data_IF_365263428866
#
_entry.id   IF_365263428866
#
_cell.length_a   1.000
_cell.length_b   1.000
_cell.length_c   1.000
_cell.angle_alpha   90.00
_cell.angle_beta   90.00
_cell.angle_gamma   90.00
#
_symmetry.space_group_name_H-M   'P 1'
#
loop_
_entity.id
_entity.type
_entity.pdbx_description
1 polymer ?
#
# COMPACT_ATOMS: atom_id res chain seq x y z
N UNK A 1 12.06 39.59 -1.84
CA UNK A 1 11.30 38.30 -2.21
C UNK A 1 12.01 36.94 -1.30
N UNK A 2 11.01 37.21 -0.40
CA UNK A 2 11.59 35.78 0.61
C UNK A 2 11.40 34.49 0.16
N UNK A 3 12.73 33.83 -0.11
CA UNK A 3 12.55 32.41 -0.57
C UNK A 3 11.96 31.64 0.57
N UNK A 4 10.24 31.15 0.06
CA UNK A 4 9.91 29.90 0.50
C UNK A 4 10.95 28.37 1.20
N UNK A 5 11.75 28.76 2.49
CA UNK A 5 12.00 27.96 2.65
C UNK A 5 11.14 26.36 2.60
N UNK A 6 11.65 24.96 2.20
CA UNK A 6 10.69 23.93 1.95
C UNK A 6 11.09 23.58 3.78
N UNK A 7 10.71 23.55 4.29
CA UNK A 7 10.87 22.97 5.16
C UNK A 7 10.71 21.41 5.06
N UNK A 8 11.61 20.49 5.51
CA UNK A 8 11.36 18.95 5.23
C UNK A 8 10.03 18.64 6.10
N UNK A 9 8.92 17.69 5.72
CA UNK A 9 7.70 17.33 6.37
C UNK A 9 8.49 16.64 7.39
N UNK A 10 7.45 16.48 8.63
CA UNK A 10 8.13 15.88 9.97
C UNK A 10 8.38 14.71 9.63
N UNK A 11 8.75 13.85 10.57
CA UNK A 11 9.62 12.04 10.56
C UNK A 11 8.31 11.89 10.25
N UNK A 12 7.44 11.02 9.39
CA UNK A 12 6.19 10.13 9.75
C UNK A 12 6.18 8.84 11.02
N UNK A 13 6.06 9.05 11.86
CA UNK A 13 6.54 7.74 12.51
C UNK A 13 5.42 6.78 13.11
N UNK A 14 5.22 5.45 12.55
CA UNK A 14 4.66 4.49 12.74
C UNK A 14 4.09 3.84 14.08
N UNK A 15 2.88 3.72 14.85
CA UNK A 15 2.35 3.59 15.81
C UNK A 15 3.15 2.19 16.19
N UNK A 16 3.05 1.88 17.75
CA UNK A 16 3.24 0.51 18.15
C UNK A 16 2.49 -0.34 18.56
N UNK A 17 2.11 -1.67 18.16
CA UNK A 17 0.94 -2.02 18.76
C UNK A 17 1.62 -4.03 19.63
N UNK A 18 1.59 -4.00 20.61
CA UNK A 18 1.75 -5.41 21.07
C UNK A 18 0.74 -6.90 20.63
N UNK A 19 1.62 -7.96 20.75
CA UNK A 19 0.89 -9.48 20.64
C UNK A 19 -0.22 -9.15 20.70
N UNK A 20 -0.47 -8.64 22.23
CA UNK A 20 -2.06 -8.81 22.43
C UNK A 20 -3.07 -7.85 21.95
N UNK A 21 -2.96 -6.49 22.04
CA UNK A 21 -3.04 -5.86 21.41
C UNK A 21 -3.90 -6.43 19.95
N UNK A 22 -2.85 -6.71 19.43
CA UNK A 22 -3.07 -7.28 17.86
C UNK A 22 -3.98 -8.65 17.89
N UNK A 23 -3.85 -9.63 18.46
CA UNK A 23 -4.59 -11.06 18.75
C UNK A 23 -6.11 -10.36 18.98
N UNK A 24 -6.66 -9.66 19.78
CA UNK A 24 -7.81 -9.14 20.50
C UNK A 24 -8.97 -8.74 18.69
N UNK A 25 -7.56 -7.82 18.35
CA UNK A 25 -8.24 -7.10 16.70
C UNK A 25 -9.10 -8.53 16.09
N UNK A 26 -7.47 -9.42 16.12
CA UNK A 26 -7.97 -10.42 14.38
C UNK A 26 -9.23 -11.64 14.85
N UNK A 27 -8.94 -11.72 16.60
CA UNK A 27 -10.33 -13.00 17.03
C UNK A 27 -11.33 -11.90 17.11
N UNK A 28 -11.63 -10.69 16.55
CA UNK A 28 -13.15 -9.79 16.90
C UNK A 28 -12.92 -9.71 14.89
N UNK A 29 -14.35 -10.77 14.41
CA UNK A 29 -14.71 -10.97 13.17
C UNK A 29 -15.39 -9.66 12.30
N UNK A 30 -15.82 -8.23 13.41
CA UNK A 30 -15.87 -6.96 12.72
C UNK A 30 -15.09 -6.21 12.22
N UNK A 31 -13.30 -6.58 13.40
CA UNK A 31 -12.22 -5.54 12.93
C UNK A 31 -11.36 -6.12 12.07
N UNK A 32 -11.27 -7.45 12.27
CA UNK A 32 -10.30 -7.91 11.62
C UNK A 32 -10.36 -7.98 9.89
N UNK A 33 -11.67 -7.93 9.16
CA UNK A 33 -11.96 -7.47 8.07
C UNK A 33 -10.94 -6.22 7.73
N UNK A 34 -11.06 -5.20 8.83
CA UNK A 34 -10.29 -3.44 8.26
C UNK A 34 -8.85 -3.98 8.30
N UNK A 35 -8.37 -4.36 9.23
CA UNK A 35 -7.25 -4.44 9.53
C UNK A 35 -6.45 -5.69 8.00
N UNK A 36 -5.26 -5.05 7.85
CA UNK A 36 -4.06 -6.05 7.44
C UNK A 36 -2.34 -6.03 8.03
N UNK A 37 -2.04 -7.30 8.01
CA UNK A 37 -0.70 -7.49 8.87
C UNK A 37 0.18 -8.00 7.70
N UNK A 38 0.82 -7.11 7.43
CA UNK A 38 2.44 -7.24 6.24
C UNK A 38 3.19 -7.71 7.05
N UNK A 39 3.89 -8.89 6.69
CA UNK A 39 5.04 -10.01 6.87
C UNK A 39 6.00 -9.61 6.28
N UNK A 40 6.74 -8.95 6.69
CA UNK A 40 8.21 -7.92 5.36
C UNK A 40 9.45 -9.15 5.97
N UNK A 41 9.89 -10.30 6.73
CA UNK A 41 10.36 -11.15 6.48
C UNK A 41 11.01 -11.87 5.47
N UNK A 42 12.03 -11.88 5.15
CA UNK A 42 12.56 -12.69 3.50
C UNK A 42 12.42 -14.70 4.09
N UNK A 43 14.27 -14.78 3.92
CA UNK A 43 14.33 -16.38 4.68
C UNK A 43 13.72 -16.91 5.55
N UNK A 44 14.03 -15.91 7.04
CA UNK A 44 13.15 -16.07 8.07
C UNK A 44 11.42 -16.01 8.24
N UNK A 45 10.93 -16.16 7.38
CA UNK A 45 9.77 -16.25 7.01
C UNK A 45 9.14 -17.76 7.61
N UNK A 46 10.06 -18.58 7.49
CA UNK A 46 9.94 -20.47 7.58
C UNK A 46 9.73 -19.97 9.45
N UNK A 47 9.17 -21.19 9.36
CA UNK A 47 8.59 -21.51 10.80
C UNK A 47 6.90 -20.91 11.47
N UNK A 48 6.69 -20.17 10.46
CA UNK A 48 5.24 -20.29 11.00
C UNK A 48 5.13 -18.61 10.78
N UNK A 49 3.77 -18.11 10.48
CA UNK A 49 3.59 -16.73 10.33
C UNK A 49 1.96 -16.36 11.09
N UNK A 50 1.48 -14.76 10.63
CA UNK A 50 0.32 -14.65 11.92
C UNK A 50 -0.59 -14.79 10.67
N UNK A 51 -1.51 -15.57 10.93
CA UNK A 51 -3.09 -15.93 10.12
C UNK A 51 -3.55 -14.97 8.97
N UNK A 52 -3.74 -15.39 8.26
CA UNK A 52 -4.05 -13.88 6.79
C UNK A 52 -3.18 -12.90 6.51
N UNK A 53 -1.84 -13.26 7.29
CA UNK A 53 -1.00 -12.11 6.74
C UNK A 53 -0.51 -11.91 5.22
N UNK A 54 0.02 -11.06 5.11
CA UNK A 54 0.24 -11.24 3.42
C UNK A 54 1.86 -10.62 3.71
N UNK A 55 2.66 -11.74 3.36
CA UNK A 55 4.07 -11.92 2.95
C UNK A 55 4.47 -10.89 1.91
N UNK A 56 5.17 -9.87 2.24
CA UNK A 56 5.94 -8.72 1.21
C UNK A 56 7.11 -8.95 1.70
N UNK A 57 8.29 -9.40 1.21
CA UNK A 57 9.78 -9.27 1.72
C UNK A 57 10.89 -8.01 1.26
N UNK A 58 11.24 -7.62 2.68
CA UNK A 58 11.72 -6.39 2.70
C UNK A 58 12.75 -5.95 1.28
N UNK A 59 13.22 -6.47 0.72
CA UNK A 59 13.87 -6.93 -0.65
C UNK A 59 13.12 -6.22 -1.78
N UNK A 60 12.08 -6.75 -1.67
CA UNK A 60 10.70 -6.61 -2.85
C UNK A 60 10.28 -5.25 -2.65
N UNK A 61 10.12 -4.56 -1.23
CA UNK A 61 9.06 -3.81 -0.60
C UNK A 61 9.01 -2.74 -1.94
N UNK A 62 10.11 -1.92 -2.19
CA UNK A 62 10.53 -1.04 -2.85
C UNK A 62 9.47 -0.97 -3.95
N UNK A 63 9.28 -1.98 -4.87
CA UNK A 63 8.72 -1.92 -6.05
C UNK A 63 6.83 -2.30 -5.68
N UNK A 64 6.86 -3.67 -4.22
CA UNK A 64 5.79 -3.50 -3.90
C UNK A 64 4.78 -2.27 -3.66
N UNK A 65 5.41 -1.49 -3.05
CA UNK A 65 4.71 -0.33 -1.94
C UNK A 65 3.28 0.33 -3.02
N UNK A 66 3.70 0.22 -4.38
CA UNK A 66 2.36 1.33 -5.20
C UNK A 66 1.06 0.39 -5.89
N UNK A 67 1.49 -1.03 -5.65
CA UNK A 67 0.36 -1.86 -5.79
C UNK A 67 0.05 -2.49 -4.24
N UNK A 68 0.73 -2.46 -3.52
CA UNK A 68 0.29 -2.42 -1.71
C UNK A 68 -0.60 -1.27 -0.75
N UNK A 69 -0.33 -0.18 -1.93
CA UNK A 69 -1.15 0.81 -1.50
C UNK A 69 -2.84 1.45 -1.93
N UNK A 70 -2.62 0.75 -3.27
CA UNK A 70 -3.84 0.20 -4.13
C UNK A 70 -4.60 -0.86 -3.38
N UNK A 71 -4.30 -2.37 -2.69
CA UNK A 71 -4.52 -3.41 -2.45
C UNK A 71 -5.08 -2.58 -0.88
N UNK A 72 -4.84 -2.26 0.15
CA UNK A 72 -4.70 -1.88 1.10
C UNK A 72 -5.33 -0.48 1.32
N UNK A 73 -5.92 -0.07 0.20
CA UNK A 73 -7.00 1.20 0.23
C UNK A 73 -7.64 1.18 1.22
N UNK A 74 -8.67 -0.05 1.17
CA UNK A 74 -10.26 -0.59 1.64
C UNK A 74 -9.76 -0.71 3.23
N UNK A 75 -8.36 -0.43 3.56
CA UNK A 75 -8.06 -1.04 5.09
C UNK A 75 -7.95 0.18 5.75
N UNK A 76 -8.50 0.44 7.31
CA UNK A 76 -8.34 1.13 8.20
C UNK A 76 -7.22 1.15 9.39
N UNK A 77 -6.73 0.11 8.86
CA UNK A 77 -5.05 -0.32 10.00
C UNK A 77 -4.46 -1.34 9.39
N UNK A 78 -3.20 -0.90 8.86
CA UNK A 78 -2.46 -1.51 8.34
C UNK A 78 -1.08 -1.97 9.39
N UNK A 79 -0.46 -2.61 9.41
CA UNK A 79 0.21 -3.45 10.54
C UNK A 79 1.59 -4.11 9.78
N UNK A 80 2.97 -3.43 9.86
CA UNK A 80 3.67 -4.34 9.41
C UNK A 80 4.93 -4.87 10.58
N UNK A 81 4.92 -5.84 10.20
CA UNK A 81 6.16 -6.40 11.47
C UNK A 81 7.39 -7.57 10.16
N UNK A 82 8.80 -7.67 11.04
CA UNK A 82 9.52 -8.71 10.77
C UNK A 82 9.86 -9.72 11.85
N UNK A 83 10.98 -10.06 12.22
CA UNK A 83 11.33 -11.38 13.27
C UNK A 83 11.07 -10.66 14.14
N UNK A 84 11.95 -9.26 14.60
CA UNK A 84 12.13 -8.70 15.47
C UNK A 84 11.47 -7.52 15.99
N UNK A 85 10.97 -6.69 14.58
CA UNK A 85 10.29 -5.50 14.49
C UNK A 85 11.24 -4.41 15.14
N UNK A 86 12.43 -4.68 14.81
CA UNK A 86 14.00 -3.61 15.21
C UNK A 86 14.22 -2.74 13.69
N UNK A 87 14.11 -3.47 12.53
CA UNK A 87 14.95 -2.35 11.26
C UNK A 87 13.70 -2.66 10.57
N UNK A 88 13.99 -3.60 9.93
CA UNK A 88 12.63 -3.70 8.92
C UNK A 88 11.46 -3.35 9.01
N UNK A 89 10.61 -4.06 9.86
CA UNK A 89 9.47 -3.47 10.13
C UNK A 89 9.24 -2.04 10.30
N UNK A 90 9.93 -0.98 11.25
CA UNK A 90 9.90 0.38 10.87
C UNK A 90 10.11 0.90 9.81
N UNK A 91 11.02 -0.13 9.08
CA UNK A 91 11.48 0.81 7.59
C UNK A 91 10.31 0.53 6.67
N UNK A 92 9.95 -0.54 6.57
CA UNK A 92 8.74 -0.87 5.98
C UNK A 92 7.58 0.12 6.38
N UNK A 93 7.08 0.29 7.26
CA UNK A 93 5.86 0.93 7.71
C UNK A 93 6.53 2.59 7.31
N UNK A 94 7.45 3.29 7.32
CA UNK A 94 7.74 4.27 7.20
C UNK A 94 8.03 4.60 5.82
N UNK A 95 8.30 3.44 4.77
CA UNK A 95 8.01 3.85 3.19
C UNK A 95 6.91 3.69 3.21
N UNK A 96 6.15 2.67 3.13
CA UNK A 96 4.63 2.55 3.19
C UNK A 96 3.80 4.03 3.09
N UNK A 97 3.95 4.52 4.61
CA UNK A 97 3.35 5.79 4.61
C UNK A 97 3.69 7.27 3.89
N UNK A 98 5.29 7.23 3.57
CA UNK A 98 5.75 7.95 2.44
C UNK A 98 4.98 8.06 1.37
N UNK A 99 5.16 7.21 0.50
CA UNK A 99 4.68 6.46 -0.52
C UNK A 99 3.17 6.63 -0.70
N UNK A 100 2.22 6.22 0.27
CA UNK A 100 0.90 6.45 0.18
C UNK A 100 0.64 7.92 0.57
N UNK A 101 1.40 9.05 1.08
CA UNK A 101 1.72 10.10 1.33
C UNK A 101 1.30 10.93 -0.34
N UNK A 102 2.67 10.58 -0.56
CA UNK A 102 3.17 11.25 -2.16
C UNK A 102 2.10 10.68 -3.25
N UNK A 103 1.24 9.26 -3.08
CA UNK A 103 0.62 8.89 -4.38
C UNK A 103 -1.02 9.17 -4.00
N UNK A 104 -1.22 9.22 -2.79
CA UNK A 104 -3.30 9.65 -2.50
C UNK A 104 -3.38 10.97 -1.79
N UNK A 105 -1.72 11.61 -0.90
CA UNK A 105 -1.99 12.37 -0.09
C UNK A 105 -2.37 13.90 -1.12
N UNK A 106 -2.50 15.33 -0.24
CA UNK A 106 -3.15 16.54 -0.82
C UNK A 106 -2.27 16.67 -2.22
N UNK A 107 -1.29 16.29 -2.25
CA UNK A 107 0.44 16.73 -3.01
C UNK A 107 0.20 15.87 -3.93
N UNK A 108 -0.39 14.44 -3.53
CA UNK A 108 -0.23 13.70 -4.96
C UNK A 108 -1.59 13.86 -5.91
N UNK A 109 -2.26 14.13 -5.58
CA UNK A 109 -3.89 14.70 -6.65
C UNK A 109 -3.18 15.97 -7.65
N UNK A 110 -2.00 16.18 -7.35
CA UNK A 110 -1.29 17.42 -9.02
C UNK A 110 -0.15 16.98 -9.83
N UNK A 111 0.23 15.87 -9.33
CA UNK A 111 0.98 14.87 -10.61
C UNK A 111 0.78 14.22 -11.21
N UNK A 112 -0.61 13.98 -11.59
CA UNK A 112 -1.32 13.16 -13.00
C UNK A 112 -1.31 13.76 -14.48
N UNK A 113 -0.64 14.69 -14.57
CA UNK A 113 -0.40 15.48 -15.96
C UNK A 113 1.04 15.31 -16.60
N UNK A 114 2.10 15.15 -16.11
CA UNK A 114 3.24 15.51 -16.79
C UNK A 114 3.90 14.56 -17.63
N UNK A 115 2.52 13.12 -17.63
CA UNK A 115 3.30 11.90 -18.77
C UNK A 115 2.78 11.95 -19.89
N UNK A 116 2.21 12.66 -20.65
CA UNK A 116 1.56 12.83 -22.02
C UNK A 116 2.82 13.68 -22.80
N UNK A 117 3.23 14.49 -22.34
CA UNK A 117 4.32 15.35 -23.39
C UNK A 117 5.65 14.35 -23.56
N UNK A 118 5.43 13.35 -24.42
CA UNK A 118 6.54 12.89 -24.52
C UNK A 118 6.46 12.08 -25.70
N UNK A 119 5.96 12.25 -26.31
CA UNK A 119 5.88 11.26 -27.88
C UNK A 119 5.08 11.87 -28.68
N UNK A 120 5.84 12.81 -29.80
CA UNK A 120 6.02 13.57 -30.75
C UNK A 120 7.05 14.34 -31.19
N UNK A 121 8.02 13.70 -31.78
CA UNK A 121 8.98 14.39 -32.11
C UNK A 121 10.02 13.59 -33.10
N UNK A 122 9.21 13.17 -34.13
CA UNK A 122 9.63 12.76 -35.48
C UNK A 122 8.99 12.00 -36.34
N UNK A 123 9.51 12.66 -37.54
CA UNK A 123 9.79 13.53 -38.78
C UNK A 123 8.78 13.84 -39.71
N UNK A 124 9.28 14.78 -40.25
CA UNK A 124 9.01 15.17 -41.08
C UNK A 124 8.80 14.67 -43.22
N UNK A 125 7.52 15.24 -43.76
CA UNK A 125 7.85 15.28 -45.15
C UNK A 125 8.18 14.15 -46.13
N UNK A 126 7.39 13.47 -47.18
CA UNK A 126 6.67 14.23 -48.32
C UNK A 126 5.74 13.47 -48.74
N UNK A 127 4.39 13.94 -49.31
CA UNK A 127 3.65 14.45 -50.76
C UNK A 127 2.98 13.42 -51.50
N UNK A 128 1.82 13.74 -51.73
CA UNK A 128 0.99 14.15 -52.70
C UNK A 128 -0.13 14.07 -52.67
N UNK A 129 -0.93 14.89 -53.84
CA UNK A 129 -2.45 15.34 -54.15
C UNK A 129 -3.74 14.42 -54.30
N UNK A 130 -4.69 14.78 -53.48
CA UNK A 130 -6.03 14.01 -54.67
C UNK A 130 -7.46 14.06 -54.01
N UNK A 131 -8.00 14.18 -54.41
CA UNK A 131 -9.53 13.73 -54.00
C UNK A 131 -10.48 14.22 -52.98
N UNK A 132 -11.09 14.69 -53.80
CA UNK A 132 -12.73 15.22 -52.74
C UNK A 132 -13.92 14.27 -52.64
N UNK A 133 -14.89 14.66 -51.85
CA UNK A 133 -16.20 14.21 -51.49
C UNK A 133 -16.04 13.17 -50.24
N UNK A 134 -16.84 12.94 -49.52
CA UNK A 134 -18.22 12.89 -49.37
C UNK A 134 -18.78 12.70 -47.86
N UNK A 135 -20.31 13.84 -47.80
CA UNK A 135 -21.07 13.77 -46.72
C UNK A 135 -20.94 12.62 -45.81
N UNK A 136 -21.00 12.44 -44.50
CA UNK A 136 -22.19 11.99 -43.86
C UNK A 136 -22.28 12.24 -42.09
N UNK A 137 -23.11 13.08 -41.88
CA UNK A 137 -24.32 13.27 -41.03
C UNK A 137 -23.82 12.05 -39.90
N UNK A 138 -23.93 12.41 -38.79
CA UNK A 138 -23.92 11.10 -37.26
C UNK A 138 -23.73 11.77 -35.93
N UNK A 139 -24.76 12.64 -35.89
CA UNK A 139 -25.21 13.20 -34.42
C UNK A 139 -25.75 11.68 -33.84
N UNK A 140 -24.96 11.50 -32.55
CA UNK A 140 -26.06 10.58 -31.59
C UNK A 140 -24.83 11.30 -30.12
N UNK A 141 -26.31 11.75 -29.90
CA UNK A 141 -26.07 12.09 -28.10
C UNK A 141 -27.02 10.96 -27.45
N UNK A 142 -26.28 10.13 -26.71
CA UNK A 142 -26.99 9.90 -25.62
C UNK A 142 -26.37 10.09 -24.53
N UNK A 143 -26.42 11.26 -23.65
CA UNK A 143 -26.58 11.64 -21.94
C UNK A 143 -26.83 10.37 -21.18
N UNK A 144 -25.66 9.49 -20.79
CA UNK A 144 -26.09 8.53 -19.92
C UNK A 144 -25.15 9.72 -18.73
N UNK A 145 -25.62 10.63 -18.07
CA UNK A 145 -25.23 10.44 -16.38
C UNK A 145 -24.55 9.52 -16.31
N UNK A 146 -23.31 9.00 -15.77
CA UNK A 146 -22.60 8.38 -15.11
C UNK A 146 -22.30 9.36 -14.43
N UNK A 147 -22.98 8.99 -12.61
CA UNK A 147 -23.35 9.82 -11.73
C UNK A 147 -21.57 10.44 -11.12
N UNK A 148 -21.61 11.86 -11.67
CA UNK A 148 -20.52 12.42 -10.49
C UNK A 148 -21.34 12.40 -9.01
N UNK A 149 -20.48 11.28 -8.41
CA UNK A 149 -20.20 11.15 -7.04
C UNK A 149 -19.73 10.10 -6.75
N UNK A 150 -18.45 9.85 -6.78
CA UNK A 150 -17.43 9.55 -5.63
C UNK A 150 -16.20 9.47 -5.81
N UNK A 151 -15.48 9.54 -7.05
CA UNK A 151 -13.59 9.54 -7.03
C UNK A 151 -12.83 10.57 -6.64
N UNK A 152 -13.41 11.74 -5.90
CA UNK A 152 -13.13 12.98 -5.09
C UNK A 152 -12.79 12.64 -3.46
N UNK A 153 -13.70 11.60 -3.11
CA UNK A 153 -14.17 11.01 -1.44
C UNK A 153 -13.48 9.52 -1.03
N UNK A 154 -13.03 9.14 -0.43
CA UNK A 154 -12.16 10.14 1.04
C UNK A 154 -10.22 9.21 0.58
N UNK A 155 -9.63 9.86 0.82
CA UNK A 155 -8.27 9.59 1.81
C UNK A 155 -9.09 9.05 2.80
N UNK A 156 -9.65 7.95 2.81
CA UNK A 156 -9.39 7.43 4.90
C UNK A 156 -8.15 7.71 5.36
N UNK A 157 -8.40 8.19 6.38
CA UNK A 157 -6.98 8.41 6.85
C UNK A 157 -6.85 6.71 8.03
N UNK A 158 -5.27 6.32 7.49
CA UNK A 158 -5.08 4.71 7.99
C UNK A 158 -4.13 4.85 8.65
N UNK A 159 -4.08 3.86 9.53
CA UNK A 159 -3.39 3.83 10.84
C UNK A 159 -2.58 2.72 10.60
N UNK A 160 -1.45 2.95 10.28
CA UNK A 160 -0.12 2.47 10.25
C UNK A 160 0.79 1.89 11.66
N UNK A 161 1.10 0.96 11.78
CA UNK A 161 1.71 0.46 13.29
C UNK A 161 2.55 -0.80 12.69
N UNK A 162 3.91 -0.86 14.08
CA UNK A 162 4.34 -1.61 13.73
C UNK A 162 4.17 -2.90 14.98
N UNK A 163 4.14 -4.10 14.71
CA UNK A 163 3.76 -5.02 16.12
C UNK A 163 5.47 -5.22 16.60
N UNK A 164 5.47 -4.80 17.49
CA UNK A 164 6.44 -4.85 19.26
C UNK A 164 6.51 -6.16 19.15
N UNK A 165 8.21 -6.70 18.62
CA UNK A 165 8.57 -7.41 18.94
C UNK A 165 8.62 -8.64 17.72
N UNK A 166 8.19 -7.89 16.47
CA UNK A 166 8.01 -8.65 15.53
C UNK A 166 7.38 -10.28 15.90
N UNK A 167 7.77 -11.34 14.87
CA UNK A 167 6.96 -12.49 14.86
C UNK A 167 7.72 -13.38 16.10
N UNK A 168 9.12 -13.28 16.92
CA UNK A 168 9.55 -13.62 17.85
C UNK A 168 8.69 -13.47 18.86
N UNK A 169 8.07 -12.33 19.08
CA UNK A 169 7.21 -11.95 20.66
C UNK A 169 5.88 -12.62 20.13
N UNK A 170 5.66 -12.71 18.81
CA UNK A 170 4.22 -13.24 18.69
C UNK A 170 4.14 -14.47 19.04
N UNK A 171 4.96 -15.37 18.26
CA UNK A 171 5.34 -16.85 18.48
C UNK A 171 5.40 -17.45 20.05
N UNK A 172 5.82 -16.43 20.86
CA UNK A 172 5.91 -16.93 22.31
C UNK A 172 5.09 -16.89 23.00
N UNK A 173 3.81 -16.03 22.74
CA UNK A 173 2.59 -16.25 23.03
C UNK A 173 1.18 -16.84 21.87
N UNK A 174 1.51 -16.64 21.32
CA UNK A 174 0.48 -17.50 19.65
C UNK A 174 0.41 -18.28 18.86
N UNK A 175 2.19 -18.46 19.36
CA UNK A 175 2.83 -19.43 18.01
C UNK A 175 1.89 -21.05 18.32
N UNK A 176 1.53 -21.21 19.23
CA UNK A 176 0.14 -22.47 19.45
C UNK A 176 -0.71 -22.45 19.37
N UNK A 177 -1.56 -21.51 18.79
CA UNK A 177 -2.47 -20.40 18.37
C UNK A 177 -2.97 -20.87 17.23
N UNK A 178 -3.41 -21.68 16.50
CA UNK A 178 -4.10 -22.12 14.59
C UNK A 178 -4.96 -20.93 14.60
N UNK A 179 -5.65 -20.48 15.63
CA UNK A 179 -7.00 -19.41 15.27
C UNK A 179 -5.85 -17.89 14.97
N UNK A 180 -4.52 -17.73 15.47
CA UNK A 180 -3.59 -16.79 14.60
C UNK A 180 -2.76 -16.72 14.79
N UNK A 181 -1.97 -18.31 14.12
CA UNK A 181 -0.70 -18.01 13.58
C UNK A 181 -1.36 -19.63 12.80
N UNK A 182 -0.49 -19.40 11.80
CA UNK A 182 -0.69 -20.29 10.29
C UNK A 182 1.07 -21.29 10.26
N UNK A 183 1.06 -22.62 9.80
CA UNK A 183 2.09 -22.81 9.21
C UNK A 183 3.26 -22.91 10.58
N UNK A 184 3.29 -23.00 11.93
CA UNK A 184 3.69 -23.23 12.74
C UNK A 184 4.42 -24.00 13.13
N UNK A 185 5.80 -24.37 13.48
CA UNK A 185 6.79 -25.82 13.71
C UNK A 185 7.46 -25.60 14.99
N UNK A 186 7.15 -26.09 15.74
CA UNK A 186 7.59 -26.77 16.97
C UNK A 186 9.03 -27.01 17.13
N UNK A 187 9.64 -27.55 15.96
CA UNK A 187 10.99 -28.19 15.77
C UNK A 187 11.93 -27.20 15.94
N UNK A 188 10.99 -26.13 14.57
CA UNK A 188 11.67 -24.91 14.53
C UNK A 188 12.21 -23.64 15.40
N UNK A 189 10.90 -23.87 16.53
CA UNK A 189 11.39 -22.83 17.89
C UNK A 189 11.78 -23.39 19.16
N UNK A 190 11.55 -24.79 19.12
CA UNK A 190 12.30 -25.47 20.73
C UNK A 190 13.52 -25.69 20.01
N UNK A 191 14.56 -24.44 20.46
CA UNK A 191 15.78 -24.90 20.35
C UNK A 191 16.65 -24.71 21.88
#
# INVERSE_FOLDING_TARGET
MASASSIAPAPVIPGRITATGLSKILLDPAESNKVAVIDVRGEDHIGGHILSSMHVPSDTLDYAIPSLTRKLADKEIVIFHCALSQVRGPKAAAQYMRERNRLLGPQGAGRGAIGKTLAKSKAQNEAAEGGASDSKDGEWVDEETVDEKDETSKLKDQKVYVLDRGFEGWQEVYGKDERLTENWSEELWQV
#
